data_IF_330986686081
#
_entry.id   IF_330986686081
#
_cell.length_a   1.000
_cell.length_b   1.000
_cell.length_c   1.000
_cell.angle_alpha   90.00
_cell.angle_beta   90.00
_cell.angle_gamma   90.00
#
_symmetry.space_group_name_H-M   'P 1'
#
loop_
_entity.id
_entity.type
_entity.pdbx_description
1 polymer ?
#
# COMPACT_ATOMS: atom_id res chain seq x y z
N UNK A 1 10.62 2.51 -0.54
CA UNK A 1 11.37 2.79 -0.70
C UNK A 1 12.34 1.67 -0.39
N UNK A 2 12.91 1.52 1.14
CA UNK A 2 14.24 0.49 1.45
C UNK A 2 13.42 -1.14 0.84
N UNK A 3 12.27 -1.62 0.47
CA UNK A 3 11.70 -3.07 -0.16
C UNK A 3 12.09 -2.84 -1.23
N UNK A 4 11.73 -1.93 -2.18
CA UNK A 4 12.19 -1.50 -3.52
C UNK A 4 13.90 -1.82 -3.89
N UNK A 5 14.50 -1.06 -2.90
CA UNK A 5 16.07 -1.04 -2.89
C UNK A 5 16.60 -2.42 -3.13
N UNK A 6 15.86 -3.13 -1.29
CA UNK A 6 16.38 -4.83 -1.03
C UNK A 6 16.49 -6.17 -2.69
N UNK A 7 15.43 -5.57 -3.21
CA UNK A 7 15.01 -6.21 -4.33
C UNK A 7 15.73 -5.75 -6.03
N UNK A 8 15.97 -4.25 -5.86
CA UNK A 8 16.76 -4.15 -6.94
C UNK A 8 18.44 -3.95 -6.83
N UNK A 9 19.33 -4.07 -6.11
CA UNK A 9 20.74 -4.53 -5.94
C UNK A 9 21.86 -3.07 -6.23
N UNK A 10 20.95 -2.16 -6.36
CA UNK A 10 21.81 -0.38 -6.40
C UNK A 10 22.90 0.02 -5.62
N UNK A 11 23.90 -0.27 -6.26
CA UNK A 11 25.18 0.48 -5.59
C UNK A 11 25.51 1.51 -5.91
N UNK A 12 24.98 2.63 -6.80
CA UNK A 12 25.80 4.12 -6.85
C UNK A 12 24.85 5.03 -7.36
N UNK A 13 25.29 6.46 -6.82
CA UNK A 13 24.11 7.51 -6.48
C UNK A 13 23.71 8.31 -7.75
N UNK A 14 24.18 8.08 -8.52
CA UNK A 14 23.86 8.84 -9.79
C UNK A 14 22.76 7.56 -10.46
N UNK A 15 22.58 6.78 -11.14
CA UNK A 15 21.42 6.11 -11.62
C UNK A 15 19.88 6.16 -10.56
N UNK A 16 19.99 6.67 -9.61
CA UNK A 16 18.85 6.62 -8.80
C UNK A 16 17.48 6.73 -9.16
N UNK A 17 17.12 7.18 -9.76
CA UNK A 17 15.50 7.05 -10.43
C UNK A 17 15.48 6.57 -11.42
N UNK A 18 16.03 6.06 -12.52
CA UNK A 18 16.15 5.45 -13.70
C UNK A 18 15.57 3.90 -13.39
N UNK A 19 16.27 3.66 -12.42
CA UNK A 19 15.91 1.99 -11.91
C UNK A 19 14.87 1.60 -11.29
N UNK A 20 14.16 2.79 -10.45
CA UNK A 20 13.30 2.92 -9.35
C UNK A 20 12.17 2.43 -10.01
N UNK A 21 11.65 2.42 -10.84
CA UNK A 21 10.76 2.19 -11.76
C UNK A 21 10.34 0.69 -12.36
N UNK A 22 11.51 0.35 -12.93
CA UNK A 22 11.80 -1.25 -13.23
C UNK A 22 12.08 -1.87 -12.10
N UNK A 23 12.74 -1.60 -10.95
CA UNK A 23 13.09 -2.57 -9.76
C UNK A 23 11.75 -2.88 -8.87
N UNK A 24 10.72 -1.76 -9.14
CA UNK A 24 8.94 -1.53 -8.71
C UNK A 24 8.43 -2.51 -9.46
N UNK A 25 8.49 -2.75 -10.46
CA UNK A 25 7.95 -3.28 -11.70
C UNK A 25 8.37 -5.00 -11.39
N UNK A 26 9.55 -5.42 -11.55
CA UNK A 26 10.00 -6.65 -11.12
C UNK A 26 9.90 -7.03 -9.85
N UNK A 27 9.82 -6.16 -8.66
CA UNK A 27 9.18 -6.96 -7.20
C UNK A 27 7.70 -7.25 -7.44
N UNK A 28 6.78 -6.26 -7.79
CA UNK A 28 5.68 -6.71 -7.91
C UNK A 28 5.34 -8.15 -9.09
N UNK A 29 6.64 -8.21 -9.93
CA UNK A 29 5.92 -9.50 -10.73
C UNK A 29 6.55 -10.48 -9.64
N UNK A 30 8.20 -10.44 -8.80
CA UNK A 30 8.43 -11.41 -8.37
C UNK A 30 7.33 -11.78 -6.89
N UNK A 31 6.75 -10.87 -6.23
CA UNK A 31 5.63 -11.14 -5.31
C UNK A 31 4.50 -11.91 -5.81
N UNK A 32 3.80 -11.55 -7.28
CA UNK A 32 2.80 -12.65 -7.78
C UNK A 32 3.26 -13.70 -8.15
N UNK A 33 4.69 -13.91 -8.63
CA UNK A 33 5.24 -15.23 -8.76
C UNK A 33 5.39 -16.17 -7.49
N UNK A 34 5.73 -15.12 -6.40
CA UNK A 34 5.92 -16.37 -5.28
C UNK A 34 4.19 -16.66 -4.60
N UNK A 35 3.13 -16.17 -5.15
CA UNK A 35 1.60 -16.41 -4.84
C UNK A 35 1.47 -17.76 -5.89
N UNK A 36 2.51 -17.73 -6.91
CA UNK A 36 1.97 -18.82 -8.07
C UNK A 36 1.58 -18.23 -9.08
N UNK A 37 1.43 -17.09 -9.53
CA UNK A 37 0.69 -16.43 -10.62
C UNK A 37 1.53 -15.81 -10.82
N UNK A 38 1.98 -16.14 -12.48
CA UNK A 38 2.39 -14.82 -13.25
C UNK A 38 1.98 -13.64 -14.05
N UNK A 39 2.19 -13.01 -13.23
CA UNK A 39 1.58 -11.45 -13.73
C UNK A 39 2.93 -10.78 -14.26
N UNK A 40 2.78 -9.78 -15.33
CA UNK A 40 3.26 -8.63 -16.17
C UNK A 40 3.35 -7.25 -15.55
N UNK A 41 4.41 -6.76 -15.10
CA UNK A 41 3.51 -5.24 -14.59
C UNK A 41 4.23 -4.44 -16.47
N UNK A 42 3.47 -3.61 -16.92
CA UNK A 42 3.41 -2.96 -17.89
C UNK A 42 4.33 -1.51 -17.29
N UNK A 43 5.98 -1.47 -18.76
CA UNK A 43 6.90 -0.55 -18.13
C UNK A 43 6.80 -0.08 -19.39
N UNK A 44 7.07 1.13 -19.32
CA UNK A 44 7.34 1.86 -20.46
C UNK A 44 8.47 3.25 -19.93
N UNK A 45 9.58 2.73 -20.92
CA UNK A 45 11.10 3.60 -20.53
C UNK A 45 10.57 4.63 -20.91
N UNK A 46 11.26 5.98 -20.62
CA UNK A 46 11.67 7.32 -21.35
C UNK A 46 11.90 8.33 -20.16
N UNK A 47 11.77 7.92 -18.80
CA UNK A 47 12.19 8.97 -18.02
C UNK A 47 13.92 9.36 -17.71
N UNK A 48 13.59 10.53 -17.17
CA UNK A 48 15.43 11.09 -17.13
C UNK A 48 15.51 11.36 -15.48
N UNK A 49 16.15 11.76 -15.36
CA UNK A 49 16.97 12.42 -13.85
C UNK A 49 17.32 13.64 -14.06
N UNK A 50 16.07 14.24 -13.38
CA UNK A 50 16.32 15.99 -13.12
C UNK A 50 17.78 16.34 -12.10
N UNK A 51 18.56 17.32 -12.83
CA UNK A 51 19.51 18.10 -12.09
C UNK A 51 19.02 19.06 -10.63
N UNK A 52 19.64 18.95 -9.81
CA UNK A 52 19.85 19.98 -8.79
C UNK A 52 19.59 21.45 -9.02
N UNK A 53 19.81 21.80 -9.98
CA UNK A 53 19.70 22.75 -10.50
C UNK A 53 18.08 22.98 -11.28
N UNK A 54 17.91 21.89 -11.69
CA UNK A 54 16.38 21.95 -12.22
C UNK A 54 15.08 21.87 -11.01
N UNK A 55 15.61 22.14 -9.82
CA UNK A 55 14.44 21.58 -8.80
C UNK A 55 14.84 22.46 -7.81
N UNK A 56 14.07 23.19 -7.46
CA UNK A 56 13.49 24.25 -6.55
C UNK A 56 13.11 23.56 -4.92
N UNK A 57 14.40 23.50 -4.30
CA UNK A 57 13.91 22.63 -3.05
C UNK A 57 12.54 23.31 -2.05
N UNK A 58 12.45 25.03 -2.38
CA UNK A 58 11.54 25.52 -1.55
C UNK A 58 9.92 25.46 -2.18
N UNK A 59 10.03 25.24 -3.48
CA UNK A 59 8.33 24.93 -4.27
C UNK A 59 8.79 23.48 -4.05
N UNK A 60 9.54 21.87 -3.63
CA UNK A 60 9.09 20.62 -3.55
C UNK A 60 8.81 20.69 -2.00
N UNK A 61 9.07 21.32 -1.18
CA UNK A 61 8.48 21.50 0.62
C UNK A 61 6.87 21.01 0.51
N UNK A 62 6.07 21.54 -0.36
CA UNK A 62 4.77 21.36 -0.12
C UNK A 62 4.34 20.23 -0.45
N UNK A 63 5.25 19.27 -1.13
CA UNK A 63 5.00 18.12 -1.69
C UNK A 63 5.33 16.89 -0.81
N UNK A 64 6.31 17.11 0.30
CA UNK A 64 6.17 16.33 1.89
C UNK A 64 4.81 15.94 2.23
N UNK A 65 4.94 14.24 2.28
CA UNK A 65 3.63 13.66 2.44
C UNK A 65 3.56 14.00 3.91
N UNK A 66 2.46 14.74 4.49
CA UNK A 66 2.07 14.66 5.91
C UNK A 66 1.26 13.58 6.44
N UNK A 67 0.75 13.11 5.45
CA UNK A 67 0.36 11.57 5.72
C UNK A 67 0.64 10.73 4.74
N UNK A 68 0.24 9.13 4.88
CA UNK A 68 0.51 8.63 3.66
C UNK A 68 0.07 6.97 4.55
N UNK A 69 -1.24 7.19 4.08
CA UNK A 69 -2.09 5.47 4.23
C UNK A 69 -1.87 4.51 3.57
N UNK A 70 -1.15 4.34 2.38
CA UNK A 70 -0.37 3.75 1.53
C UNK A 70 0.89 3.02 2.58
N UNK A 71 1.65 3.81 2.94
CA UNK A 71 2.79 3.40 3.60
C UNK A 71 2.09 3.37 5.26
N UNK A 72 1.46 3.27 5.78
CA UNK A 72 0.84 3.36 7.16
C UNK A 72 1.97 4.55 8.21
N UNK A 73 1.60 5.69 7.14
CA UNK A 73 2.80 6.85 7.67
C UNK A 73 1.72 8.03 8.09
N UNK A 74 2.53 8.70 9.06
CA UNK A 74 2.06 10.08 9.74
C UNK A 74 2.69 10.46 10.44
N UNK A 75 2.69 11.93 9.74
CA UNK A 75 4.35 12.64 10.61
C UNK A 75 3.94 13.55 12.04
N UNK A 76 2.71 13.20 12.44
CA UNK A 76 1.83 13.87 13.87
C UNK A 76 0.97 13.58 13.87
N UNK A 77 -0.07 13.83 15.08
CA UNK A 77 -1.35 13.62 15.31
C UNK A 77 -1.70 15.12 14.79
N UNK A 78 -3.12 14.85 13.77
CA UNK A 78 -3.44 15.97 12.94
C UNK A 78 -5.00 16.03 13.76
N UNK A 79 -5.71 17.28 13.27
CA UNK A 79 -6.95 16.59 13.90
C UNK A 79 -8.26 16.46 13.07
N UNK A 80 -7.66 15.97 11.61
CA UNK A 80 -8.30 15.54 10.32
C UNK A 80 -8.24 13.99 10.92
N UNK A 81 -9.04 12.69 10.99
CA UNK A 81 -8.79 11.52 11.18
C UNK A 81 -8.06 10.51 10.23
N UNK A 82 -7.20 9.52 10.55
CA UNK A 82 -6.08 9.27 8.97
C UNK A 82 -6.65 8.85 8.22
N UNK A 83 -8.10 7.99 8.63
CA UNK A 83 -8.55 7.74 7.01
C UNK A 83 -9.12 8.47 6.08
N UNK A 84 -9.56 10.02 6.15
CA UNK A 84 -9.73 11.08 5.50
C UNK A 84 -8.81 11.56 5.08
N UNK A 85 -7.43 11.18 5.86
CA UNK A 85 -6.35 12.22 4.79
C UNK A 85 -5.70 10.69 3.55
N UNK A 86 -6.05 9.27 3.99
CA UNK A 86 -6.18 8.44 2.93
C UNK A 86 -7.18 9.11 1.89
N UNK A 87 -7.77 9.19 1.90
CA UNK A 87 -8.82 9.41 0.61
C UNK A 87 -8.68 10.62 -0.01
N UNK A 88 -8.32 11.53 1.17
CA UNK A 88 -8.10 12.87 0.47
C UNK A 88 -6.37 12.61 -0.85
N UNK A 89 -5.36 11.22 -0.12
CA UNK A 89 -4.13 11.06 -0.99
C UNK A 89 -4.85 10.24 -2.00
N UNK A 90 -6.09 9.75 -1.91
CA UNK A 90 -5.89 9.14 -3.09
C UNK A 90 -6.55 9.95 -3.86
N UNK A 91 -7.66 10.54 -3.76
CA UNK A 91 -8.00 11.65 -4.08
C UNK A 91 -6.76 12.49 -5.17
N UNK A 92 -6.03 12.90 -4.74
CA UNK A 92 -4.58 13.47 -5.37
C UNK A 92 -3.88 12.85 -6.10
N UNK A 93 -4.04 11.24 -6.11
CA UNK A 93 -3.78 10.08 -6.98
C UNK A 93 -4.08 10.04 -8.15
N UNK A 94 -5.73 10.55 -8.56
CA UNK A 94 -6.60 10.18 -8.97
C UNK A 94 -7.07 8.92 -8.89
N UNK A 95 -7.21 8.17 -8.20
CA UNK A 95 -7.52 6.87 -7.86
C UNK A 95 -9.01 6.97 -7.14
N UNK A 96 -9.92 5.77 -7.51
CA UNK A 96 -11.23 5.64 -7.83
C UNK A 96 -11.05 4.38 -5.92
N UNK A 97 -12.46 4.21 -5.65
CA UNK A 97 -12.46 3.39 -4.32
C UNK A 97 -11.87 2.46 -4.45
N UNK A 98 -12.11 1.48 -5.59
CA UNK A 98 -11.57 0.25 -5.31
C UNK A 98 -10.32 0.05 -6.00
N UNK A 99 -9.60 1.15 -6.74
CA UNK A 99 -8.38 1.13 -6.85
C UNK A 99 -7.91 1.26 -5.69
N UNK A 100 -8.07 2.13 -4.79
CA UNK A 100 -7.58 2.33 -3.95
C UNK A 100 -7.46 1.50 -2.37
N UNK A 101 -8.37 0.58 -2.65
CA UNK A 101 -8.61 -0.65 -2.00
C UNK A 101 -7.63 -1.47 -2.45
N UNK A 102 -7.60 -2.02 -3.21
CA UNK A 102 -6.23 -2.82 -3.84
C UNK A 102 -4.99 -2.87 -3.71
N UNK A 103 -4.63 -1.46 -3.93
CA UNK A 103 -3.43 -1.08 -3.79
C UNK A 103 -2.94 -0.58 -1.85
N UNK A 104 -4.09 -0.73 -0.94
CA UNK A 104 -3.68 -0.48 0.33
C UNK A 104 -3.83 -2.37 0.87
N UNK A 105 -4.25 -2.43 0.23
CA UNK A 105 -4.30 -4.44 0.85
C UNK A 105 -3.23 -4.80 0.24
N UNK A 106 -2.79 -4.58 -1.36
CA UNK A 106 -1.43 -5.14 -1.84
C UNK A 106 -0.06 -4.70 -1.34
N UNK A 107 0.02 -3.44 -0.81
CA UNK A 107 1.09 -2.75 -0.05
C UNK A 107 1.41 -3.32 1.05
N UNK A 108 -0.04 -3.78 1.88
CA UNK A 108 0.44 -4.22 3.20
C UNK A 108 1.11 -5.66 3.10
N UNK A 109 0.45 -6.50 2.30
CA UNK A 109 1.32 -8.04 2.56
C UNK A 109 2.50 -7.91 1.36
N UNK A 110 2.70 -7.01 0.78
CA UNK A 110 4.03 -6.48 0.22
C UNK A 110 5.55 -5.99 1.37
N UNK A 111 5.00 -5.57 2.79
CA UNK A 111 5.69 -4.87 3.85
C UNK A 111 6.29 -3.54 3.18
N UNK A 112 5.44 -3.09 2.62
CA UNK A 112 5.72 -1.79 2.14
C UNK A 112 5.51 -0.37 3.25
N UNK A 113 5.47 -0.70 4.34
CA UNK A 113 5.22 0.53 5.66
C UNK A 113 6.42 1.42 5.77
N UNK A 114 6.16 2.08 6.16
CA UNK A 114 7.43 3.15 7.14
C UNK A 114 7.71 2.66 8.35
N UNK A 115 9.00 2.69 8.44
CA UNK A 115 9.86 1.88 9.43
C UNK A 115 10.07 0.40 9.47
N UNK A 116 8.90 -0.36 8.22
CA UNK A 116 8.56 -1.99 8.50
C UNK A 116 8.15 -1.88 9.58
N UNK A 117 6.66 -1.31 9.95
CA UNK A 117 5.66 -1.30 10.79
C UNK A 117 5.02 -2.29 10.39
N UNK A 118 4.37 -3.31 11.75
CA UNK A 118 3.51 -4.04 11.28
C UNK A 118 2.04 -4.11 11.12
N UNK A 119 1.89 -2.69 11.64
CA UNK A 119 0.80 -2.16 11.46
C UNK A 119 -0.26 -2.65 10.11
N UNK A 120 -1.23 -2.99 9.82
CA UNK A 120 -2.29 -3.68 8.77
C UNK A 120 -1.33 -5.04 8.44
N UNK A 121 -0.06 -5.51 8.31
CA UNK A 121 0.17 -6.59 7.63
C UNK A 121 0.04 -8.01 8.30
N UNK A 122 -1.23 -8.05 7.64
CA UNK A 122 -2.57 -9.12 7.93
C UNK A 122 -1.98 -10.26 7.07
N UNK A 123 -0.70 -10.49 6.89
CA UNK A 123 -0.32 -11.62 6.08
C UNK A 123 0.92 -13.34 7.01
N UNK A 124 0.54 -14.06 7.20
CA UNK A 124 2.05 -15.00 7.14
C UNK A 124 3.35 -15.25 6.38
N UNK A 125 2.71 -14.39 4.90
CA UNK A 125 3.77 -14.78 4.00
C UNK A 125 3.73 -12.99 3.34
N UNK A 126 4.98 -11.89 4.38
CA UNK A 126 4.92 -11.40 3.57
C UNK A 126 6.00 -10.95 2.53
N UNK A 127 5.92 -10.02 1.66
CA UNK A 127 6.44 -9.69 0.09
C UNK A 127 6.13 -11.40 -0.94
N UNK A 128 4.60 -11.58 -0.26
CA UNK A 128 3.81 -12.40 -1.12
C UNK A 128 2.85 -11.65 -1.07
N UNK A 129 2.32 -11.20 -2.80
CA UNK A 129 0.82 -10.63 -3.63
C UNK A 129 0.02 -11.87 -3.38
N UNK A 130 -0.67 -11.10 -2.38
CA UNK A 130 -2.39 -12.22 -1.69
C UNK A 130 -2.97 -11.09 -1.37
N UNK A 131 -4.19 -11.89 -1.52
CA UNK A 131 -5.42 -10.63 -0.95
C UNK A 131 -5.54 -11.41 0.87
N UNK A 132 -4.71 -11.87 1.45
CA UNK A 132 -4.61 -11.73 2.99
C UNK A 132 -5.01 -11.25 3.94
N UNK A 133 -4.59 -9.31 3.14
CA UNK A 133 -4.85 -8.84 3.77
C UNK A 133 -6.92 -8.51 3.80
N UNK A 134 -7.47 -8.75 3.05
CA UNK A 134 -8.98 -8.58 3.46
C UNK A 134 -9.30 -10.03 3.92
N UNK A 135 -9.15 -10.90 3.81
CA UNK A 135 -8.98 -12.38 4.57
C UNK A 135 -9.08 -12.09 5.60
N UNK A 136 -8.11 -11.52 6.38
CA UNK A 136 -7.87 -11.32 7.83
C UNK A 136 -8.35 -10.62 8.52
N UNK A 137 -8.86 -9.14 7.31
CA UNK A 137 -9.21 -8.23 8.08
C UNK A 137 -11.08 -8.70 8.36
N UNK A 138 -11.88 -9.94 7.87
CA UNK A 138 -12.94 -10.03 7.34
C UNK A 138 -13.07 -10.61 8.55
N UNK A 139 -12.22 -11.60 8.99
CA UNK A 139 -12.13 -12.77 9.84
C UNK A 139 -12.80 -12.62 11.33
N UNK A 140 -14.45 -13.23 11.39
CA UNK A 140 -15.01 -12.61 12.40
C UNK A 140 -14.03 -13.23 13.75
N UNK A 141 -13.12 -14.33 13.45
CA UNK A 141 -12.64 -14.77 14.51
C UNK A 141 -11.76 -13.77 15.25
N UNK A 142 -11.13 -12.67 14.37
CA UNK A 142 -10.29 -11.45 15.23
C UNK A 142 -11.42 -10.34 15.50
N UNK A 143 -11.03 -9.74 16.71
CA UNK A 143 -11.74 -9.07 17.61
C UNK A 143 -10.65 -7.93 17.78
N UNK A 144 -11.73 -7.14 17.50
CA UNK A 144 -10.45 -5.40 17.19
C UNK A 144 -10.90 -4.76 18.37
N UNK A 145 -9.59 -4.04 19.22
CA UNK A 145 -9.82 -3.73 20.63
C UNK A 145 -8.59 -2.26 20.63
N UNK A 146 -9.26 -1.08 20.46
CA UNK A 146 -8.40 -0.36 20.37
C UNK A 146 -7.43 -0.15 21.91
N UNK A 147 -6.24 -0.09 21.30
CA UNK A 147 -4.59 -0.20 22.55
C UNK A 147 -4.78 1.55 22.84
N UNK A 148 -5.13 2.83 22.41
CA UNK A 148 -4.88 4.25 22.85
C UNK A 148 -6.48 4.72 22.94
N UNK A 149 -6.54 5.77 24.02
CA UNK A 149 -7.92 6.11 24.11
C UNK A 149 -8.11 7.03 22.62
N UNK A 150 -7.25 7.64 21.70
CA UNK A 150 -7.41 8.33 21.15
C UNK A 150 -7.92 7.23 19.68
N UNK A 151 -7.82 6.39 19.99
CA UNK A 151 -8.73 5.35 18.64
C UNK A 151 -7.72 5.03 17.43
N UNK A 152 -6.27 5.59 17.76
CA UNK A 152 -5.97 4.94 16.22
C UNK A 152 -5.14 3.95 16.20
N UNK A 153 -4.76 3.37 17.05
CA UNK A 153 -3.98 1.89 16.89
C UNK A 153 -4.85 1.02 17.61
N UNK A 154 -4.80 0.01 17.13
CA UNK A 154 -5.94 -1.21 17.84
C UNK A 154 -4.85 -2.65 17.64
N UNK A 155 -5.56 -3.42 18.77
CA UNK A 155 -5.05 -5.06 18.74
C UNK A 155 -5.87 -6.09 17.98
N UNK A 156 -5.69 -6.70 16.58
CA UNK A 156 -6.97 -7.64 16.37
C UNK A 156 -6.22 -8.85 17.57
N UNK A 157 -7.49 -9.27 18.38
CA UNK A 157 -7.08 -10.45 19.58
C UNK A 157 -7.54 -11.94 18.86
N UNK A 158 -7.69 -12.82 18.71
CA UNK A 158 -8.14 -14.18 18.58
C UNK A 158 -9.48 -14.43 19.34
N UNK A 159 -10.57 -13.96 18.68
CA UNK A 159 -11.78 -14.56 20.15
C UNK A 159 -11.61 -15.44 20.95
N UNK A 160 -11.44 -16.50 20.37
CA UNK A 160 -11.24 -17.93 21.33
C UNK A 160 -10.41 -18.30 22.33
N UNK A 161 -8.88 -17.48 22.05
CA UNK A 161 -7.77 -17.64 22.93
C UNK A 161 -7.42 -16.34 23.96
N UNK A 162 -8.00 -14.80 23.16
CA UNK A 162 -7.57 -13.65 23.83
C UNK A 162 -6.06 -13.61 23.04
N UNK A 163 -5.21 -14.05 22.63
CA UNK A 163 -3.74 -13.57 21.84
C UNK A 163 -3.67 -12.74 21.39
N UNK A 164 -3.20 -11.38 21.14
CA UNK A 164 -3.07 -10.81 19.65
C UNK A 164 -2.24 -11.43 18.80
N UNK A 165 -3.18 -11.54 17.53
CA UNK A 165 -3.18 -11.95 16.15
C UNK A 165 -2.07 -10.76 15.30
N UNK A 166 -2.73 -9.44 15.20
CA UNK A 166 -2.55 -8.73 14.67
C UNK A 166 -2.37 -7.04 15.01
N UNK A 167 -1.96 -6.13 14.47
CA UNK A 167 -1.71 -4.55 15.31
C UNK A 167 -2.53 -4.04 13.57
N UNK A 168 -3.36 -2.75 14.34
CA UNK A 168 -3.78 -2.09 12.63
C UNK A 168 -4.11 -0.70 13.53
N UNK A 169 -3.94 0.54 12.01
CA UNK A 169 -4.13 1.88 12.40
C UNK A 169 -6.15 1.96 11.98
N UNK A 170 -6.51 2.81 12.39
CA UNK A 170 -7.83 3.20 11.78
C UNK A 170 -7.57 3.06 9.78
N UNK A 171 -6.80 3.48 9.28
CA UNK A 171 -6.34 3.86 7.73
C UNK A 171 -6.92 1.70 7.54
N UNK A 172 -6.36 1.44 8.39
CA UNK A 172 -5.98 -0.23 8.19
C UNK A 172 -8.10 -1.30 8.20
N UNK A 173 -8.18 -0.73 9.32
CA UNK A 173 -9.65 -0.61 10.05
C UNK A 173 -10.43 -0.03 9.28
N UNK A 174 -10.71 1.44 8.32
CA UNK A 174 -11.81 1.32 7.62
C UNK A 174 -12.32 0.72 6.64
N UNK A 175 -11.29 -0.20 6.34
CA UNK A 175 -11.78 -0.99 5.19
C UNK A 175 -13.42 -2.40 5.94
N UNK A 176 -12.73 -2.62 6.84
CA UNK A 176 -13.80 -3.09 7.92
C UNK A 176 -14.93 -2.58 8.05
N UNK A 177 -15.08 -1.28 9.03
CA UNK A 177 -15.79 -0.35 9.00
C UNK A 177 -16.88 0.24 8.45
N UNK A 178 -16.69 1.01 7.19
CA UNK A 178 -16.97 1.81 6.36
C UNK A 178 -18.04 0.93 5.84
N UNK A 179 -19.30 1.03 5.37
CA UNK A 179 -20.19 0.01 4.81
C UNK A 179 -19.70 -0.13 3.18
N UNK A 180 -19.16 0.87 2.78
CA UNK A 180 -18.96 0.93 0.89
C UNK A 180 -17.83 0.28 0.81
N UNK A 181 -16.26 0.36 1.85
CA UNK A 181 -15.00 0.06 1.76
C UNK A 181 -15.35 -1.38 2.24
N UNK A 182 -15.76 -1.86 3.09
CA UNK A 182 -16.74 -3.00 3.82
C UNK A 182 -17.22 -4.02 2.02
N UNK A 183 -17.65 -3.44 1.55
CA UNK A 183 -18.79 -4.29 0.95
C UNK A 183 -17.15 -4.57 -0.43
N UNK A 184 -16.50 -3.31 -0.85
CA UNK A 184 -15.16 -3.63 -1.33
C UNK A 184 -13.78 -5.01 -1.01
N UNK A 185 -13.78 -4.89 0.67
CA UNK A 185 -13.14 -5.84 1.09
C UNK A 185 -13.82 -6.87 1.19
N UNK A 186 -14.81 -6.97 0.85
CA UNK A 186 -15.68 -8.55 0.57
C UNK A 186 -15.52 -9.52 -0.59
N UNK A 187 -15.47 -8.53 -1.40
CA UNK A 187 -15.32 -8.80 -2.62
C UNK A 187 -13.83 -9.34 -2.66
N UNK A 188 -12.91 -8.71 -3.08
CA UNK A 188 -11.22 -8.99 -3.00
C UNK A 188 -10.98 -10.04 -1.52
N UNK A 189 -11.80 -10.11 -0.48
CA UNK A 189 -11.39 -11.55 0.37
C UNK A 189 -12.10 -12.71 -0.19
N UNK A 190 -13.07 -12.51 -1.05
CA UNK A 190 -13.40 -13.92 -1.44
C UNK A 190 -12.67 -14.54 -2.10
N UNK A 191 -12.99 -16.02 -1.77
CA UNK A 191 -11.95 -17.16 -2.19
C UNK A 191 -10.92 -16.68 -4.29
N UNK A 192 -12.76 -17.11 -4.64
CA UNK A 192 -12.39 -16.30 -6.33
C UNK A 192 -12.41 -15.55 -6.88
N UNK A 193 -11.52 -14.43 -6.25
CA UNK A 193 -11.27 -13.39 -6.55
C UNK A 193 -9.66 -12.40 -6.16
N UNK A 194 -9.15 -13.83 -5.75
CA UNK A 194 -7.67 -13.82 -5.51
C UNK A 194 -6.63 -13.62 -7.00
N UNK A 195 -7.33 -14.11 -8.37
CA UNK A 195 -6.17 -13.41 -9.42
C UNK A 195 -6.90 -12.12 -9.47
N UNK A 196 -8.03 -11.56 -9.65
CA UNK A 196 -8.59 -10.53 -10.10
C UNK A 196 -8.31 -9.41 -9.17
N UNK A 197 -7.89 -9.89 -7.86
CA UNK A 197 -7.17 -8.89 -7.18
C UNK A 197 -5.69 -8.46 -6.92
N UNK A 198 -5.11 -9.35 -7.64
CA UNK A 198 -3.59 -9.48 -8.16
C UNK A 198 -3.22 -8.54 -9.68
N UNK A 199 -4.58 -8.65 -10.42
CA UNK A 199 -4.62 -8.15 -11.60
C UNK A 199 -4.91 -6.55 -11.16
N UNK A 200 -5.98 -6.53 -10.60
CA UNK A 200 -6.39 -4.97 -10.08
C UNK A 200 -5.19 -4.43 -9.62
N UNK A 201 -4.61 -4.88 -8.60
CA UNK A 201 -3.16 -4.37 -7.60
C UNK A 201 -2.10 -4.00 -8.76
N UNK A 202 -2.08 -4.62 -9.89
CA UNK A 202 -0.68 -4.28 -11.16
C UNK A 202 -1.49 -3.56 -11.93
N UNK A 203 -2.63 -3.16 -11.99
CA UNK A 203 -3.68 -2.26 -12.89
C UNK A 203 -3.52 -0.39 -12.17
N UNK A 204 -3.59 -0.51 -10.70
CA UNK A 204 -3.63 0.22 -10.14
C UNK A 204 -2.33 0.68 -10.13
N UNK A 205 -1.11 0.23 -9.63
CA UNK A 205 0.44 0.23 -9.41
C UNK A 205 0.79 1.17 -10.50
N UNK A 206 0.50 0.73 -11.85
CA UNK A 206 1.54 0.89 -13.09
C UNK A 206 0.12 2.35 -13.09
N UNK A 207 -1.00 2.43 -13.39
CA UNK A 207 -1.58 3.53 -13.13
C UNK A 207 -0.94 4.61 -12.13
N UNK A 208 -0.98 4.84 -10.69
CA UNK A 208 0.09 5.46 -10.16
C UNK A 208 1.77 5.70 -10.40
N UNK A 209 2.08 4.55 -11.34
CA UNK A 209 3.47 4.66 -11.61
C UNK A 209 3.47 5.44 -12.79
N UNK A 210 2.44 5.77 -13.58
CA UNK A 210 2.36 6.68 -14.60
C UNK A 210 1.85 7.65 -14.98
N UNK A 211 1.15 8.40 -13.51
CA UNK A 211 0.64 9.53 -13.18
C UNK A 211 1.27 10.90 -13.96
N UNK A 212 2.23 10.65 -13.94
CA UNK A 212 3.66 11.87 -14.63
C UNK A 212 3.92 11.79 -15.84
N UNK A 213 3.18 10.40 -16.92
CA UNK A 213 4.11 10.63 -17.92
C UNK A 213 2.67 11.11 -18.92
N UNK A 214 2.69 12.04 -18.90
CA UNK A 214 1.96 13.11 -20.21
C UNK A 214 2.52 13.40 -21.58
N UNK A 215 3.84 12.39 -21.95
CA UNK A 215 4.87 12.25 -22.74
C UNK A 215 3.61 11.47 -23.39
N UNK A 216 2.82 10.39 -23.35
CA UNK A 216 1.93 9.10 -23.47
C UNK A 216 0.84 9.60 -23.89
N UNK A 217 0.53 10.68 -23.27
CA UNK A 217 -1.09 10.80 -23.99
C UNK A 217 -1.62 11.70 -25.10
#
# INVERSE_FOLDING_TARGET
MRWLWKVSGFGKRSERWRGSIPGGCAAVEKAANDAGHGVKVPFTPGRMDASEEQTDVDSFAVLEPIADGFRSYLKANYTVSAEELLVDKAQLLTLTAPEMTVLVGGLRVLDANHGQSKNGVFTDRPETLTNDFFVNLLDMGTEWKAVSGDEDWFEGHDRASGHVKWTGTRVDLVFGSNSELRALAEVYGSEDFRQKFEEDFVAAWSKVVNADRFDLA
#
